data_IF_326980613167
#
_entry.id   IF_326980613167
#
_cell.length_a   1.000
_cell.length_b   1.000
_cell.length_c   1.000
_cell.angle_alpha   90.00
_cell.angle_beta   90.00
_cell.angle_gamma   90.00
#
_symmetry.space_group_name_H-M   'P 1'
#
loop_
_entity.id
_entity.type
_entity.pdbx_description
1 polymer ?
#
# COMPACT_ATOMS: atom_id res chain seq x y z
N UNK A 1 -21.13 11.37 -28.42
CA UNK A 1 -21.11 9.86 -28.81
C UNK A 1 -19.48 9.14 -29.08
N UNK A 2 -18.76 10.04 -29.73
CA UNK A 2 -16.68 10.02 -29.55
C UNK A 2 -16.23 9.84 -28.13
N UNK A 3 -16.86 11.11 -27.37
CA UNK A 3 -16.31 10.43 -26.09
C UNK A 3 -16.75 9.89 -24.79
N UNK A 4 -18.07 9.02 -25.35
CA UNK A 4 -18.73 8.03 -24.13
C UNK A 4 -17.75 6.50 -25.05
N UNK A 5 -17.36 6.16 -26.49
CA UNK A 5 -16.34 5.38 -27.24
C UNK A 5 -15.08 5.50 -26.47
N UNK A 6 -14.47 6.09 -26.26
CA UNK A 6 -13.38 6.42 -25.59
C UNK A 6 -13.50 5.80 -24.25
N UNK A 7 -14.26 6.32 -23.56
CA UNK A 7 -14.36 5.57 -22.30
C UNK A 7 -14.36 4.41 -21.94
N UNK A 8 -15.25 3.45 -23.14
CA UNK A 8 -15.62 1.75 -23.28
C UNK A 8 -14.07 1.72 -23.72
N UNK A 9 -13.73 2.23 -24.93
CA UNK A 9 -12.55 1.66 -25.19
C UNK A 9 -11.01 1.40 -24.13
N UNK A 10 -10.93 2.28 -23.59
CA UNK A 10 -10.52 2.89 -21.95
C UNK A 10 -10.61 1.20 -21.17
N UNK A 11 -11.70 1.26 -20.99
CA UNK A 11 -12.37 0.26 -19.79
C UNK A 11 -12.14 -0.94 -20.40
N UNK A 12 -12.49 -1.53 -21.64
CA UNK A 12 -12.63 -2.84 -22.41
C UNK A 12 -11.04 -3.89 -21.74
N UNK A 13 -9.95 -3.08 -21.71
CA UNK A 13 -9.14 -4.60 -21.31
C UNK A 13 -9.09 -4.50 -19.77
N UNK A 14 -9.52 -3.69 -18.75
CA UNK A 14 -9.59 -3.72 -17.41
C UNK A 14 -10.70 -5.11 -16.88
N UNK A 15 -11.67 -5.55 -18.00
CA UNK A 15 -12.71 -6.37 -17.82
C UNK A 15 -12.05 -7.75 -18.05
N UNK A 16 -11.46 -7.89 -19.03
CA UNK A 16 -10.61 -9.31 -19.58
C UNK A 16 -9.49 -9.55 -18.67
N UNK A 17 -8.84 -8.77 -17.84
CA UNK A 17 -8.05 -9.42 -16.80
C UNK A 17 -8.19 -10.76 -15.94
N UNK A 18 -7.37 -11.74 -16.37
CA UNK A 18 -7.41 -13.03 -15.31
C UNK A 18 -7.33 -12.38 -13.85
N UNK A 19 -8.10 -13.02 -12.97
CA UNK A 19 -8.10 -12.57 -11.48
C UNK A 19 -6.99 -13.08 -11.06
N UNK A 20 -6.09 -11.93 -10.63
CA UNK A 20 -4.24 -12.31 -10.41
C UNK A 20 -4.47 -12.38 -8.84
N UNK A 21 -4.23 -13.45 -7.56
CA UNK A 21 -4.50 -13.68 -6.11
C UNK A 21 -3.38 -12.92 -5.76
N UNK A 22 -3.35 -12.11 -5.25
CA UNK A 22 -2.55 -10.32 -4.37
C UNK A 22 -1.67 -11.30 -3.15
N UNK A 23 -2.34 -12.36 -2.44
CA UNK A 23 -1.46 -13.01 -1.56
C UNK A 23 -0.87 -14.26 -2.15
N UNK A 24 -0.27 -15.07 -1.76
CA UNK A 24 0.16 -16.33 -1.70
C UNK A 24 -0.53 -16.89 -1.30
N UNK A 25 -2.06 -17.96 -2.09
CA UNK A 25 -2.44 -18.79 -1.71
C UNK A 25 -2.52 -20.20 -1.90
N UNK A 26 -2.24 -20.78 -0.86
CA UNK A 26 -2.32 -22.13 -0.99
C UNK A 26 -3.05 -22.94 -1.41
N UNK A 27 -2.15 -23.65 -2.67
CA UNK A 27 -2.94 -24.21 -4.17
C UNK A 27 -3.30 -26.06 -4.05
N UNK A 28 -2.13 -26.00 -3.27
CA UNK A 28 -2.28 -28.51 -3.16
C UNK A 28 -1.08 -27.93 -1.68
N UNK A 29 -0.82 -28.95 -1.50
CA UNK A 29 -0.50 -29.99 -0.76
C UNK A 29 -0.18 -31.15 -1.22
N UNK A 30 0.91 -31.34 -0.81
CA UNK A 30 1.39 -33.08 -1.21
C UNK A 30 2.42 -33.45 0.02
N UNK A 31 2.12 -34.52 0.55
CA UNK A 31 0.27 -35.38 0.11
C UNK A 31 -0.62 -34.58 0.83
N UNK A 32 -1.63 -34.96 -0.13
CA UNK A 32 -2.89 -33.89 0.51
C UNK A 32 -3.02 -33.32 1.56
N UNK A 33 -3.90 -32.57 2.01
CA UNK A 33 -4.60 -32.08 3.42
C UNK A 33 -5.54 -32.59 3.38
N UNK A 34 -5.65 -33.55 5.12
CA UNK A 34 -6.51 -34.25 5.67
C UNK A 34 -6.65 -35.56 5.17
N UNK A 35 -5.61 -36.24 4.22
CA UNK A 35 -5.26 -37.60 3.70
C UNK A 35 -4.45 -38.21 4.68
N UNK A 36 -4.74 -39.69 4.74
CA UNK A 36 -3.65 -40.49 4.96
C UNK A 36 -2.80 -41.15 4.32
N UNK A 37 -1.83 -41.58 4.31
CA UNK A 37 -0.54 -42.07 3.71
C UNK A 37 -0.08 -43.14 4.12
N UNK A 38 0.00 -44.41 3.60
CA UNK A 38 0.61 -45.81 4.20
C UNK A 38 1.90 -45.87 4.53
N UNK A 39 2.55 -44.99 4.66
CA UNK A 39 3.89 -44.66 5.06
C UNK A 39 4.44 -43.14 5.07
N UNK A 40 5.30 -42.38 6.01
CA UNK A 40 5.41 -41.65 5.91
C UNK A 40 6.61 -40.82 4.82
N UNK A 41 6.11 -39.78 4.11
CA UNK A 41 6.95 -39.33 3.11
C UNK A 41 8.13 -39.04 3.24
N UNK A 42 8.73 -38.72 2.94
CA UNK A 42 10.48 -38.41 2.60
C UNK A 42 10.04 -36.29 3.21
N UNK A 43 9.39 -35.86 3.00
CA UNK A 43 8.99 -34.65 2.71
C UNK A 43 7.19 -33.96 2.20
N UNK A 44 7.12 -33.32 3.10
CA UNK A 44 5.76 -32.29 2.63
C UNK A 44 5.65 -31.06 1.55
N UNK A 45 4.90 -30.92 0.70
CA UNK A 45 5.41 -29.72 -0.22
C UNK A 45 3.94 -29.33 -0.34
N UNK A 46 4.39 -28.05 -0.44
CA UNK A 46 3.27 -26.72 -0.33
C UNK A 46 3.35 -26.00 -1.70
N UNK A 47 2.43 -25.70 -2.38
CA UNK A 47 2.65 -25.24 -3.75
C UNK A 47 1.42 -24.02 -3.52
N UNK A 48 1.73 -22.47 -3.99
CA UNK A 48 1.08 -21.29 -3.69
C UNK A 48 0.95 -20.89 -5.41
N UNK A 49 -0.11 -19.92 -4.95
CA UNK A 49 -0.04 -19.38 -6.59
C UNK A 49 1.05 -18.62 -6.70
N UNK A 50 1.81 -18.29 -6.39
CA UNK A 50 2.96 -17.26 -6.41
C UNK A 50 4.22 -17.16 -5.77
N UNK A 51 5.65 -17.41 -6.07
CA UNK A 51 6.70 -17.37 -5.31
C UNK A 51 6.44 -16.52 -3.87
N UNK A 52 7.13 -17.55 -3.05
CA UNK A 52 6.85 -17.51 -1.42
C UNK A 52 8.14 -17.18 -0.88
N UNK A 53 8.62 -16.87 0.22
CA UNK A 53 9.88 -16.84 1.05
C UNK A 53 9.39 -17.25 2.65
N UNK A 54 10.35 -18.10 2.24
CA UNK A 54 10.41 -19.21 3.49
C UNK A 54 10.58 -18.28 5.05
N UNK A 55 9.67 -18.14 6.19
CA UNK A 55 10.06 -17.28 7.13
C UNK A 55 10.65 -18.49 8.31
N UNK A 56 11.27 -17.97 8.78
CA UNK A 56 12.55 -18.40 9.79
C UNK A 56 12.00 -19.14 10.90
N UNK A 57 10.87 -18.77 11.46
CA UNK A 57 10.25 -19.51 12.52
C UNK A 57 8.67 -19.26 12.00
N UNK A 58 8.08 -20.53 12.75
CA UNK A 58 6.43 -20.46 12.37
C UNK A 58 6.56 -21.85 11.44
N UNK A 59 6.96 -22.62 10.52
CA UNK A 59 6.84 -23.26 9.72
C UNK A 59 7.04 -24.69 10.48
N UNK A 60 6.42 -25.76 11.30
CA UNK A 60 6.66 -26.93 12.16
C UNK A 60 5.61 -28.17 11.90
N UNK A 61 5.93 -29.00 11.98
CA UNK A 61 5.06 -29.94 11.66
C UNK A 61 5.06 -30.90 12.79
N UNK A 62 4.40 -31.30 13.71
CA UNK A 62 3.97 -31.51 14.96
C UNK A 62 3.64 -33.03 15.24
N UNK A 63 4.49 -34.20 15.36
CA UNK A 63 3.53 -35.45 15.47
C UNK A 63 2.51 -35.41 16.66
N UNK A 64 2.61 -37.40 17.03
CA UNK A 64 1.94 -37.28 18.19
C UNK A 64 2.24 -36.76 18.90
N UNK A 65 2.03 -36.44 20.54
CA UNK A 65 2.47 -35.97 21.41
C UNK A 65 3.17 -34.72 21.37
N UNK A 66 2.99 -34.18 20.37
CA UNK A 66 3.65 -32.41 20.35
C UNK A 66 5.19 -33.02 19.85
N UNK A 67 5.97 -34.14 18.99
CA UNK A 67 6.70 -34.60 18.96
C UNK A 67 7.60 -33.27 17.37
N UNK A 68 8.55 -32.55 16.97
CA UNK A 68 8.63 -32.27 16.43
C UNK A 68 9.26 -33.48 14.95
N UNK A 69 8.69 -33.36 13.97
CA UNK A 69 9.05 -34.76 13.11
C UNK A 69 9.75 -34.27 11.74
N UNK A 70 10.11 -32.44 11.26
CA UNK A 70 10.98 -32.16 10.79
C UNK A 70 12.37 -32.81 10.53
N UNK A 71 13.10 -33.16 9.76
CA UNK A 71 14.55 -33.30 9.79
C UNK A 71 15.62 -32.03 9.66
N UNK A 72 15.21 -30.98 9.04
CA UNK A 72 15.63 -30.07 8.61
C UNK A 72 14.91 -28.33 8.35
N UNK A 73 15.11 -27.41 8.34
CA UNK A 73 13.89 -26.09 8.20
C UNK A 73 14.04 -26.75 7.22
N UNK A 74 12.37 -25.60 6.64
CA UNK A 74 11.80 -25.44 5.39
C UNK A 74 12.23 -24.81 4.46
N UNK A 75 12.32 -24.97 3.16
CA UNK A 75 12.91 -24.34 2.25
C UNK A 75 12.44 -24.43 0.74
N UNK A 76 13.05 -23.87 -0.10
CA UNK A 76 12.23 -23.82 -1.92
C UNK A 76 12.28 -24.42 -2.06
N UNK A 77 11.53 -25.31 -3.31
CA UNK A 77 12.10 -25.95 -3.97
C UNK A 77 13.07 -25.75 -5.25
N UNK A 78 14.44 -26.43 -5.04
CA UNK A 78 15.25 -25.81 -6.08
C UNK A 78 14.76 -25.45 -7.94
N UNK A 79 13.33 -26.05 -8.16
CA UNK A 79 12.78 -26.18 -9.62
C UNK A 79 11.52 -25.19 -9.68
N UNK A 80 11.15 -24.90 -8.44
CA UNK A 80 9.99 -23.69 -8.47
C UNK A 80 10.15 -23.39 -7.23
N UNK A 81 9.78 -21.73 -7.38
CA UNK A 81 9.90 -20.83 -6.20
C UNK A 81 8.66 -20.79 -5.56
N UNK A 82 7.58 -21.27 -6.05
CA UNK A 82 6.26 -21.51 -5.45
C UNK A 82 5.91 -22.58 -5.06
N UNK A 83 6.98 -23.56 -4.55
CA UNK A 83 6.94 -24.90 -3.78
C UNK A 83 7.90 -24.56 -2.98
N UNK A 84 7.08 -24.64 -1.08
CA UNK A 84 7.44 -24.86 0.02
C UNK A 84 8.01 -26.82 -0.02
N UNK A 85 8.87 -26.64 0.65
CA UNK A 85 9.60 -27.98 0.87
C UNK A 85 9.84 -27.87 2.34
N UNK A 86 8.80 -29.01 3.64
CA UNK A 86 9.09 -29.23 4.21
C UNK A 86 9.71 -31.11 4.88
N UNK A 87 11.15 -30.90 4.55
CA UNK A 87 11.89 -32.51 4.92
C UNK A 87 11.32 -33.15 6.09
N UNK A 88 11.04 -34.31 6.41
CA UNK A 88 10.47 -35.25 7.31
C UNK A 88 11.51 -35.98 7.55
N UNK A 89 11.72 -36.34 9.12
CA UNK A 89 12.73 -37.28 9.52
C UNK A 89 12.04 -38.19 9.40
N UNK A 90 13.31 -39.59 9.10
CA UNK A 90 13.01 -40.82 8.52
C UNK A 90 12.30 -41.53 9.67
N UNK A 91 11.55 -42.81 9.66
CA UNK A 91 11.04 -43.60 10.40
C UNK A 91 9.84 -42.83 11.18
N UNK A 92 8.76 -41.93 11.12
CA UNK A 92 7.81 -41.28 11.45
C UNK A 92 6.90 -42.50 11.85
N UNK A 93 6.54 -42.46 13.27
CA UNK A 93 5.58 -43.51 13.71
C UNK A 93 4.09 -43.08 13.04
N UNK A 94 3.31 -44.27 12.99
CA UNK A 94 1.96 -44.21 12.94
C UNK A 94 1.16 -42.94 13.92
N UNK A 95 0.29 -42.45 13.06
CA UNK A 95 -0.23 -41.21 13.22
C UNK A 95 -0.56 -40.17 13.17
N UNK A 96 -1.05 -39.07 13.56
CA UNK A 96 -1.41 -37.91 13.06
C UNK A 96 -0.83 -36.59 13.35
N UNK A 97 -0.25 -35.95 12.49
CA UNK A 97 0.80 -34.80 12.44
C UNK A 97 -0.13 -33.70 11.73
N UNK A 98 0.74 -32.73 12.37
CA UNK A 98 -0.17 -31.34 12.33
C UNK A 98 1.14 -30.43 11.97
N UNK A 99 0.76 -29.94 10.94
CA UNK A 99 1.15 -28.86 9.86
C UNK A 99 1.23 -27.64 10.11
N UNK A 100 1.99 -26.80 10.78
CA UNK A 100 2.22 -25.27 10.57
C UNK A 100 2.69 -24.93 9.77
N UNK A 101 2.09 -24.17 8.75
CA UNK A 101 2.95 -23.54 8.19
C UNK A 101 2.96 -21.97 7.91
N UNK A 102 4.23 -21.34 7.60
CA UNK A 102 4.56 -20.05 7.65
C UNK A 102 4.91 -19.14 6.55
N UNK A 103 4.71 -18.52 5.36
CA UNK A 103 5.49 -17.91 4.28
C UNK A 103 5.24 -16.18 3.98
N UNK A 104 6.27 -15.78 3.55
CA UNK A 104 6.02 -14.32 3.15
C UNK A 104 5.64 -14.49 1.25
N UNK A 105 4.57 -13.51 1.24
CA UNK A 105 4.68 -13.24 -0.02
C UNK A 105 4.89 -12.35 -0.71
N UNK A 106 5.32 -12.38 -2.07
CA UNK A 106 6.37 -11.66 -3.11
C UNK A 106 5.80 -9.84 -2.56
N UNK A 107 4.89 -9.96 -2.38
CA UNK A 107 4.27 -8.36 -1.72
C UNK A 107 4.74 -7.71 -0.03
N UNK A 108 5.52 -9.16 0.64
CA UNK A 108 5.72 -8.87 1.67
C UNK A 108 4.80 -9.56 3.27
N UNK A 109 3.65 -9.65 3.13
CA UNK A 109 2.49 -9.80 3.76
C UNK A 109 2.79 -11.66 4.10
N UNK A 110 2.77 -11.96 5.32
CA UNK A 110 2.42 -12.67 6.32
C UNK A 110 1.58 -13.89 5.61
N UNK A 111 1.76 -14.61 4.79
CA UNK A 111 0.47 -16.19 5.05
C UNK A 111 0.85 -17.15 5.55
N UNK A 112 -0.18 -17.85 6.42
CA UNK A 112 0.37 -19.00 7.11
C UNK A 112 -1.37 -19.50 7.29
N UNK A 113 -1.23 -21.10 7.65
CA UNK A 113 -2.05 -21.88 8.01
C UNK A 113 -1.90 -23.49 8.47
N UNK A 114 -2.67 -24.10 9.04
CA UNK A 114 -2.35 -25.46 9.56
C UNK A 114 -3.31 -26.14 8.83
N UNK A 115 -2.90 -27.63 8.63
CA UNK A 115 -3.73 -28.03 8.36
C UNK A 115 -2.71 -30.09 8.93
N UNK A 116 -3.93 -31.22 8.64
CA UNK A 116 -3.28 -32.03 9.40
C UNK A 116 -2.78 -33.08 8.25
N UNK A 117 -2.33 -34.32 8.26
CA UNK A 117 -2.13 -35.74 7.57
C UNK A 117 -1.90 -37.23 8.17
N UNK A 118 -2.58 -37.66 8.03
CA UNK A 118 -2.56 -39.10 8.70
C UNK A 118 -1.49 -40.28 7.95
N UNK A 119 -0.48 -40.84 9.04
CA UNK A 119 0.48 -41.76 8.70
C UNK A 119 0.14 -43.15 9.14
N UNK A 120 -0.23 -43.78 8.38
CA UNK A 120 -0.22 -45.43 8.47
C UNK A 120 -1.50 -46.00 8.16
N UNK A 121 -1.35 -47.36 7.66
CA UNK A 121 -2.20 -47.99 6.68
C UNK A 121 -3.66 -47.81 7.78
N UNK A 122 -4.79 -47.81 6.40
CA UNK A 122 -6.56 -47.98 7.89
C UNK A 122 -6.96 -47.20 8.91
N UNK A 123 -6.03 -45.99 8.47
CA UNK A 123 -6.78 -44.92 9.43
C UNK A 123 -7.63 -44.05 9.09
N UNK A 124 -8.01 -43.57 9.71
CA UNK A 124 -9.18 -42.64 9.48
C UNK A 124 -8.45 -41.10 9.31
N UNK A 125 -9.23 -40.45 8.22
CA UNK A 125 -8.66 -38.51 7.73
C UNK A 125 -8.79 -38.04 8.96
N UNK A 126 -7.48 -37.25 9.33
CA UNK A 126 -7.98 -36.51 10.29
C UNK A 126 -8.65 -35.27 10.35
N UNK A 127 -9.23 -35.07 11.51
CA UNK A 127 -10.70 -34.16 11.72
C UNK A 127 -10.26 -32.49 12.15
N UNK A 128 -9.07 -31.94 11.54
CA UNK A 128 -8.46 -30.90 11.43
C UNK A 128 -9.12 -30.35 10.55
N UNK A 129 -9.59 -28.99 10.69
CA UNK A 129 -9.74 -27.94 9.79
C UNK A 129 -8.81 -26.90 8.85
N UNK A 130 -8.53 -27.18 7.88
CA UNK A 130 -7.36 -25.94 7.22
C UNK A 130 -8.01 -24.83 7.79
N UNK A 131 -7.03 -23.55 8.29
CA UNK A 131 -7.09 -22.57 8.65
C UNK A 131 -6.51 -21.82 8.20
N UNK A 132 -6.76 -20.72 7.62
CA UNK A 132 -5.23 -19.54 6.70
C UNK A 132 -6.12 -18.71 7.77
N UNK A 133 -4.99 -17.52 8.04
CA UNK A 133 -5.05 -16.52 8.95
C UNK A 133 -4.15 -15.21 8.38
N UNK A 134 -4.18 -14.34 8.26
CA UNK A 134 -3.46 -12.73 8.10
C UNK A 134 -3.57 -12.06 9.28
N UNK A 135 -2.88 -11.47 10.22
CA UNK A 135 -2.86 -10.73 11.00
C UNK A 135 -2.34 -9.03 10.81
N UNK A 136 -3.48 -8.31 10.69
CA UNK A 136 -3.33 -6.92 10.64
C UNK A 136 -2.09 -6.59 11.56
N UNK A 137 -1.17 -5.89 11.26
CA UNK A 137 0.15 -5.49 12.24
C UNK A 137 -0.35 -4.06 12.23
N UNK A 138 -0.63 -3.60 13.46
CA UNK A 138 -0.68 -2.15 13.69
C UNK A 138 0.65 -1.14 13.80
N UNK A 139 1.51 -1.72 14.32
CA UNK A 139 3.00 -1.21 13.73
C UNK A 139 3.26 -1.18 12.43
N UNK A 140 2.83 -1.68 11.30
CA UNK A 140 3.46 -1.54 9.73
C UNK A 140 2.41 -0.98 9.43
N UNK A 141 1.25 -0.67 9.52
CA UNK A 141 -0.19 -0.09 9.73
C UNK A 141 0.23 1.49 9.73
N UNK A 142 0.99 2.25 11.10
CA UNK A 142 1.55 3.27 11.23
C UNK A 142 2.31 3.97 10.35
N UNK A 143 3.55 2.78 10.26
CA UNK A 143 4.35 3.16 9.42
C UNK A 143 4.11 3.05 8.07
N UNK A 144 3.10 2.67 7.90
CA UNK A 144 3.01 2.51 6.09
C UNK A 144 2.05 4.07 5.76
N UNK A 145 1.67 4.10 7.01
CA UNK A 145 0.33 5.57 7.33
C UNK A 145 1.25 6.76 7.09
N UNK A 146 2.50 6.74 8.00
CA UNK A 146 3.81 7.76 8.12
C UNK A 146 4.39 7.84 6.47
N UNK A 147 4.61 6.93 5.59
CA UNK A 147 4.99 7.41 4.61
C UNK A 147 4.55 7.54 3.50
N UNK A 148 3.11 7.04 3.16
CA UNK A 148 2.08 7.42 2.29
C UNK A 148 1.49 9.20 2.58
N UNK A 149 1.66 9.71 3.95
CA UNK A 149 1.29 10.67 4.07
C UNK A 149 2.14 11.79 3.55
N UNK A 150 3.55 11.51 4.22
CA UNK A 150 4.86 12.34 3.46
C UNK A 150 4.91 11.83 2.12
N UNK A 151 4.45 11.41 1.37
CA UNK A 151 5.15 11.03 -0.12
C UNK A 151 4.12 11.99 -1.06
N UNK A 152 2.47 11.99 -0.50
CA UNK A 152 1.83 11.84 -0.94
C UNK A 152 1.89 14.12 -0.97
N UNK A 153 2.40 14.61 0.14
CA UNK A 153 2.90 15.76 0.57
C UNK A 153 3.81 16.79 0.35
N UNK A 154 4.92 15.83 0.05
CA UNK A 154 6.09 16.05 -0.63
C UNK A 154 5.87 16.17 -1.81
N UNK A 155 5.61 14.87 -3.08
CA UNK A 155 5.12 15.07 -4.66
C UNK A 155 4.05 16.41 -4.52
N UNK A 156 2.83 16.48 -3.91
CA UNK A 156 2.20 17.08 -4.55
C UNK A 156 1.71 18.61 -3.91
N UNK A 157 2.76 18.46 -2.65
CA UNK A 157 2.96 20.07 -2.27
C UNK A 157 4.09 20.67 -3.46
N UNK A 158 5.18 19.95 -4.38
CA UNK A 158 6.18 20.45 -5.08
C UNK A 158 5.37 20.33 -6.49
N UNK A 159 4.68 19.86 -6.80
CA UNK A 159 3.49 20.02 -7.69
C UNK A 159 2.76 21.74 -8.05
N UNK A 160 2.18 21.51 -7.00
CA UNK A 160 1.27 22.74 -6.71
C UNK A 160 1.73 23.77 -6.28
N UNK A 161 2.49 23.67 -5.87
CA UNK A 161 3.61 25.14 -6.03
C UNK A 161 4.16 25.29 -6.98
N UNK A 162 4.54 24.71 -8.18
CA UNK A 162 5.02 25.05 -9.58
C UNK A 162 3.62 25.33 -10.45
N UNK A 163 2.13 24.89 -10.55
CA UNK A 163 1.41 24.54 -10.93
C UNK A 163 0.66 25.72 -11.00
N UNK A 164 0.28 25.83 -9.24
CA UNK A 164 -1.19 26.61 -8.76
C UNK A 164 -0.43 27.81 -7.97
N UNK A 165 0.31 27.91 -7.68
CA UNK A 165 1.18 29.36 -6.62
C UNK A 165 2.10 29.78 -7.22
N UNK A 166 3.28 29.32 -8.11
CA UNK A 166 3.77 30.52 -8.67
C UNK A 166 3.38 31.25 -9.33
N UNK A 167 2.36 30.49 -10.74
CA UNK A 167 1.87 31.04 -11.64
C UNK A 167 0.69 32.34 -10.93
N UNK A 168 -0.13 31.85 -9.80
CA UNK A 168 -1.29 32.80 -8.97
C UNK A 168 -0.32 33.84 -8.48
N UNK A 169 1.15 33.86 -8.01
CA UNK A 169 2.08 34.50 -7.18
C UNK A 169 2.02 36.03 -8.46
N UNK A 170 1.86 35.55 -9.61
CA UNK A 170 2.29 36.74 -10.82
C UNK A 170 1.40 37.77 -10.68
N UNK A 171 0.31 37.75 -10.11
CA UNK A 171 -0.61 38.50 -9.94
C UNK A 171 -0.22 39.85 -8.69
N UNK A 172 0.49 39.66 -7.79
CA UNK A 172 1.24 40.32 -7.14
C UNK A 172 1.94 41.48 -7.29
N UNK A 173 1.98 42.40 -6.80
CA UNK A 173 2.55 43.53 -6.93
C UNK A 173 3.93 44.03 -6.46
N UNK A 174 4.10 44.63 -5.70
CA UNK A 174 4.92 45.51 -4.20
C UNK A 174 4.98 44.16 -3.25
N UNK A 175 4.06 43.74 -2.49
CA UNK A 175 4.28 42.41 -2.28
C UNK A 175 4.81 40.70 -2.59
N UNK A 176 4.92 41.42 -3.72
CA UNK A 176 5.13 39.60 -4.03
C UNK A 176 6.41 39.30 -3.90
N UNK A 177 7.73 39.84 -3.30
CA UNK A 177 9.20 39.36 -3.14
C UNK A 177 8.97 39.01 -1.52
N UNK A 178 8.81 39.35 -0.78
CA UNK A 178 8.16 38.79 0.55
C UNK A 178 7.02 37.82 0.66
N UNK A 179 6.40 37.42 -0.04
CA UNK A 179 5.35 36.12 -0.22
C UNK A 179 6.80 35.33 -1.11
N UNK A 180 6.94 35.11 -1.93
CA UNK A 180 7.99 34.50 -2.13
C UNK A 180 8.70 33.86 -1.09
N UNK A 181 9.46 34.76 -0.30
CA UNK A 181 10.60 34.46 0.64
C UNK A 181 9.70 33.33 1.70
N UNK A 182 8.10 34.12 1.97
CA UNK A 182 7.29 33.56 3.16
C UNK A 182 7.08 32.26 2.53
N UNK A 183 6.75 31.91 1.63
CA UNK A 183 6.15 30.77 0.61
C UNK A 183 7.21 29.99 0.92
N UNK A 184 8.68 29.92 0.45
CA UNK A 184 10.14 29.09 0.09
C UNK A 184 10.24 28.63 1.89
N UNK A 185 10.30 29.81 2.74
CA UNK A 185 10.93 28.77 3.71
C UNK A 185 9.93 28.09 4.30
N UNK A 186 8.31 28.09 4.27
CA UNK A 186 7.71 26.90 4.38
C UNK A 186 7.36 26.13 4.05
N UNK A 187 7.43 25.90 2.76
CA UNK A 187 8.04 24.75 1.74
C UNK A 187 8.86 24.02 2.00
N UNK A 188 10.29 24.95 2.31
CA UNK A 188 11.31 23.96 2.47
C UNK A 188 11.31 23.10 4.22
N UNK A 189 10.30 24.20 4.85
CA UNK A 189 9.84 23.10 5.93
C UNK A 189 9.18 22.02 6.25
N UNK A 190 7.83 22.46 5.15
CA UNK A 190 7.30 21.35 4.72
C UNK A 190 7.62 19.97 3.98
N UNK A 191 8.47 20.55 2.91
CA UNK A 191 9.04 19.69 2.09
C UNK A 191 10.05 18.19 3.10
N UNK A 192 10.65 19.30 4.59
CA UNK A 192 11.53 18.42 4.66
C UNK A 192 10.74 17.23 5.78
N UNK A 193 9.97 18.17 6.60
CA UNK A 193 8.81 17.27 7.40
C UNK A 193 8.60 16.21 6.85
N UNK A 194 7.54 16.51 5.17
CA UNK A 194 7.55 15.30 4.53
C UNK A 194 8.21 14.54 4.30
N UNK A 195 9.70 14.55 3.82
CA UNK A 195 10.39 13.85 3.99
C UNK A 195 10.96 12.41 5.55
N UNK A 196 11.24 13.57 5.97
CA UNK A 196 11.18 13.20 7.40
C UNK A 196 9.83 11.47 7.49
N UNK A 197 9.07 11.97 7.48
CA UNK A 197 7.80 11.35 7.35
C UNK A 197 8.19 9.77 6.45
N UNK A 198 8.95 10.16 5.08
CA UNK A 198 8.68 8.73 4.16
C UNK A 198 9.93 8.27 4.88
N UNK A 199 10.97 8.79 5.14
CA UNK A 199 12.06 8.12 5.74
C UNK A 199 11.69 7.32 7.02
N UNK A 200 11.61 7.83 7.78
CA UNK A 200 11.15 7.24 9.06
C UNK A 200 10.20 6.17 9.35
N UNK A 201 8.82 6.61 8.62
CA UNK A 201 7.59 5.34 7.63
C UNK A 201 8.23 4.58 7.10
N UNK A 202 8.92 4.56 5.75
CA UNK A 202 9.12 3.71 5.25
C UNK A 202 10.32 3.13 5.72
N UNK A 203 11.30 3.12 6.37
CA UNK A 203 12.67 2.09 6.73
C UNK A 203 11.74 1.81 8.28
N UNK A 204 11.00 2.32 8.70
CA UNK A 204 10.04 1.05 9.92
C UNK A 204 9.24 0.44 9.30
N UNK A 205 8.58 0.37 8.53
CA UNK A 205 8.01 -0.43 7.37
C UNK A 205 8.58 -1.60 7.01
N UNK A 206 9.82 -1.75 6.44
CA UNK A 206 10.90 -2.26 5.59
C UNK A 206 11.28 -3.08 6.52
N UNK A 207 12.06 -2.39 8.00
CA UNK A 207 12.34 -3.23 9.20
C UNK A 207 11.57 -4.47 9.64
N UNK A 208 10.17 -3.51 10.03
CA UNK A 208 8.87 -4.32 10.60
C UNK A 208 8.68 -5.64 9.67
N UNK A 209 8.68 -4.97 8.60
CA UNK A 209 8.06 -6.46 7.65
C UNK A 209 9.25 -7.65 7.92
N UNK A 210 10.93 -7.11 7.53
CA UNK A 210 11.62 -8.05 7.69
C UNK A 210 12.29 -8.90 8.74
N UNK A 211 11.87 -8.03 10.28
CA UNK A 211 11.60 -8.51 11.22
C UNK A 211 10.97 -9.44 11.49
N UNK A 212 9.23 -9.17 10.81
CA UNK A 212 8.38 -10.67 10.81
C UNK A 212 9.14 -11.85 10.11
N UNK A 213 9.50 -11.32 8.99
CA UNK A 213 9.78 -12.74 8.01
C UNK A 213 10.85 -13.46 8.88
N UNK A 214 11.70 -12.77 9.42
CA UNK A 214 13.13 -13.38 10.09
C UNK A 214 12.69 -13.86 11.72
N UNK A 215 10.91 -13.88 12.55
CA UNK A 215 10.64 -14.02 13.30
C UNK A 215 11.56 -13.34 14.66
N UNK A 216 12.00 -12.35 14.44
CA UNK A 216 12.46 -11.85 15.69
C UNK A 216 11.58 -10.68 15.95
N UNK A 217 12.33 -9.68 17.10
CA UNK A 217 11.39 -8.60 17.56
C UNK A 217 12.18 -7.85 17.16
N UNK A 218 10.92 -6.44 16.61
CA UNK A 218 11.35 -5.19 15.90
C UNK A 218 12.81 -4.88 16.53
N UNK A 219 13.20 -4.65 17.58
CA UNK A 219 14.45 -3.74 18.02
C UNK A 219 15.64 -4.84 18.37
N UNK A 220 15.53 -6.15 17.69
CA UNK A 220 16.70 -6.78 17.59
C UNK A 220 17.71 -6.68 16.86
N UNK A 221 17.33 -5.81 15.58
CA UNK A 221 19.09 -5.91 14.65
C UNK A 221 19.41 -4.34 15.68
N UNK A 222 18.84 -3.48 16.62
CA UNK A 222 19.36 -2.60 17.14
C UNK A 222 20.27 -2.86 18.75
N UNK A 223 20.27 -4.24 18.78
CA UNK A 223 20.73 -5.00 20.13
C UNK A 223 21.30 -5.75 19.57
N UNK A 224 21.97 -5.74 18.31
CA UNK A 224 22.71 -6.83 17.68
C UNK A 224 22.37 -8.08 17.34
N UNK A 225 21.05 -8.83 17.39
CA UNK A 225 20.55 -9.81 17.43
C UNK A 225 19.85 -9.91 16.30
N UNK A 226 20.11 -11.11 15.76
CA UNK A 226 19.79 -11.30 14.11
C UNK A 226 20.41 -11.12 13.01
N UNK A 227 20.17 -11.04 11.63
CA UNK A 227 20.46 -10.67 10.37
C UNK A 227 18.62 -10.28 9.98
N UNK A 228 18.76 -8.91 9.37
CA UNK A 228 17.20 -8.56 8.82
C UNK A 228 17.85 -7.88 7.26
N UNK A 229 19.27 -8.25 6.77
CA UNK A 229 19.03 -7.40 5.58
C UNK A 229 19.15 -8.58 4.59
N UNK A 230 19.27 -9.92 4.76
CA UNK A 230 18.86 -10.93 3.94
C UNK A 230 17.02 -11.03 3.75
N UNK A 231 16.18 -10.86 4.59
CA UNK A 231 14.73 -10.72 4.35
C UNK A 231 14.50 -9.41 3.74
N UNK A 232 15.22 -8.18 3.93
CA UNK A 232 15.37 -7.11 3.15
C UNK A 232 15.46 -7.09 1.76
N UNK A 233 16.57 -7.87 0.91
CA UNK A 233 17.26 -8.16 0.07
C UNK A 233 16.42 -9.26 -0.77
N UNK A 234 15.84 -10.06 -0.09
CA UNK A 234 15.15 -11.40 -0.55
C UNK A 234 13.81 -11.07 -0.78
N UNK A 235 12.85 -10.00 -0.33
CA UNK A 235 11.58 -10.06 -0.48
C UNK A 235 11.45 -8.59 -1.67
N UNK A 236 10.54 -9.02 -2.65
CA UNK A 236 9.90 -7.69 -3.42
C UNK A 236 9.88 -6.76 -2.75
N UNK A 237 9.02 -6.59 -2.21
CA UNK A 237 8.39 -5.67 -0.68
C UNK A 237 10.11 -4.71 -0.41
N UNK A 238 10.75 -5.63 0.31
CA UNK A 238 11.69 -4.87 0.69
C UNK A 238 12.80 -4.33 -0.05
N UNK A 239 13.11 -4.62 -1.07
CA UNK A 239 13.43 -3.97 -2.77
C UNK A 239 13.13 -2.62 -3.26
N UNK A 240 11.56 -2.97 -3.12
CA UNK A 240 11.12 -1.90 -4.84
C UNK A 240 10.27 -0.98 -3.75
N UNK A 241 10.34 -1.21 -2.31
CA UNK A 241 9.82 -0.34 -1.13
C UNK A 241 10.92 0.69 -0.77
N UNK A 242 12.27 0.07 -0.46
CA UNK A 242 13.07 0.75 -0.31
C UNK A 242 14.10 1.52 -1.14
N UNK A 243 13.72 1.12 -2.66
CA UNK A 243 13.70 1.92 -3.97
C UNK A 243 13.28 3.09 -4.01
N UNK A 244 11.48 3.09 -3.64
CA UNK A 244 10.76 4.30 -3.40
C UNK A 244 10.98 5.19 -2.48
N UNK A 245 11.95 4.76 -1.16
CA UNK A 245 12.29 5.75 -0.24
C UNK A 245 13.41 6.54 -0.38
N UNK A 246 14.75 6.11 -0.94
CA UNK A 246 15.33 6.05 -1.73
C UNK A 246 14.88 7.66 -2.48
N UNK A 247 14.03 6.98 -3.70
CA UNK A 247 13.40 7.80 -4.96
C UNK A 247 12.93 9.16 -4.33
N UNK A 248 12.15 9.13 -3.16
CA UNK A 248 11.61 10.34 -2.63
C UNK A 248 12.61 11.01 -1.98
N UNK A 249 13.88 10.42 -1.05
CA UNK A 249 14.97 11.43 -0.33
C UNK A 249 15.70 11.76 -1.55
N UNK A 250 15.89 11.29 -2.88
CA UNK A 250 16.57 11.99 -3.82
C UNK A 250 15.83 13.12 -4.17
N UNK A 251 14.69 12.95 -4.58
CA UNK A 251 13.66 14.01 -5.03
C UNK A 251 13.92 15.20 -4.13
N UNK A 252 14.14 15.01 -3.01
CA UNK A 252 13.86 16.23 -2.02
C UNK A 252 15.26 16.82 -2.20
N UNK A 253 16.59 15.98 -2.45
CA UNK A 253 17.91 16.48 -2.01
C UNK A 253 17.78 17.42 -3.94
N UNK A 254 17.55 17.05 -4.94
CA UNK A 254 17.36 17.19 -5.89
C UNK A 254 16.40 18.75 -6.46
N UNK A 255 15.53 18.95 -5.59
CA UNK A 255 14.19 20.03 -5.20
C UNK A 255 15.34 20.94 -4.48
N UNK A 256 15.54 20.49 -3.59
CA UNK A 256 16.67 21.81 -2.82
C UNK A 256 17.56 22.48 -3.29
N UNK A 257 18.16 21.36 -4.14
CA UNK A 257 19.37 21.27 -5.39
C UNK A 257 18.87 22.80 -6.53
N UNK A 258 17.77 22.19 -6.83
CA UNK A 258 17.61 23.11 -7.81
C UNK A 258 16.80 24.46 -7.23
N UNK A 259 16.83 24.77 -6.11
CA UNK A 259 16.38 25.78 -4.87
C UNK A 259 17.57 26.52 -5.18
N UNK A 260 18.93 26.16 -4.53
CA UNK A 260 20.04 26.72 -4.37
C UNK A 260 20.50 26.93 -5.49
N UNK A 261 20.39 26.05 -6.55
CA UNK A 261 20.98 26.37 -8.39
C UNK A 261 20.00 27.42 -9.48
N UNK A 262 19.21 28.29 -8.73
CA UNK A 262 18.43 28.69 -9.55
C UNK A 262 18.77 29.76 -10.15
N UNK A 263 20.10 30.69 -9.73
CA UNK A 263 20.81 31.60 -10.73
C UNK A 263 21.62 30.92 -11.88
N UNK A 264 21.86 29.51 -11.43
CA UNK A 264 22.84 28.84 -12.52
C UNK A 264 21.75 28.37 -13.69
N UNK A 265 21.11 28.71 -14.42
CA UNK A 265 20.04 28.49 -15.74
C UNK A 265 20.49 27.10 -15.89
N UNK A 266 21.94 26.79 -16.62
CA UNK A 266 22.27 25.71 -17.75
C UNK A 266 21.77 24.49 -16.91
N UNK A 267 22.09 24.17 -15.61
CA UNK A 267 22.23 23.52 -14.77
C UNK A 267 20.39 23.05 -14.04
N UNK A 268 20.22 24.14 -14.18
CA UNK A 268 18.58 24.09 -13.73
C UNK A 268 17.56 23.20 -14.43
N UNK A 269 17.78 23.04 -15.65
CA UNK A 269 17.01 22.10 -15.91
C UNK A 269 16.90 20.50 -15.75
N UNK A 270 18.33 19.98 -16.19
CA UNK A 270 19.11 18.93 -15.42
C UNK A 270 18.64 18.58 -14.27
N UNK A 271 18.60 19.26 -13.47
CA UNK A 271 18.13 19.52 -11.91
C UNK A 271 16.66 18.93 -11.65
N UNK A 272 15.83 19.35 -12.74
CA UNK A 272 14.50 19.74 -12.38
C UNK A 272 13.86 18.24 -13.01
N UNK A 273 15.05 17.84 -14.52
CA UNK A 273 14.20 16.68 -15.23
C UNK A 273 14.60 15.68 -14.21
N UNK A 274 15.84 15.72 -13.28
CA UNK A 274 16.29 14.34 -12.41
C UNK A 274 15.13 14.58 -11.48
N UNK A 275 15.01 15.65 -10.99
CA UNK A 275 13.74 15.60 -9.66
C UNK A 275 12.50 14.84 -10.37
N UNK A 276 12.09 15.43 -11.58
CA UNK A 276 11.01 14.74 -11.76
C UNK A 276 11.18 13.22 -12.29
N UNK A 277 12.34 12.94 -12.45
CA UNK A 277 12.23 11.33 -12.81
C UNK A 277 12.35 10.56 -11.56
N UNK A 278 12.74 10.86 -10.64
CA UNK A 278 12.91 10.95 -8.70
C UNK A 278 11.54 10.52 -7.90
N UNK A 279 10.94 11.82 -8.19
CA UNK A 279 9.42 11.92 -7.59
C UNK A 279 8.73 10.63 -9.28
N UNK A 280 9.14 10.72 -10.11
CA UNK A 280 8.08 10.04 -10.51
C UNK A 280 8.27 8.22 -10.21
N UNK A 281 9.45 7.65 -10.30
CA UNK A 281 10.08 6.53 -9.41
C UNK A 281 9.32 6.14 -7.75
N UNK A 282 9.52 7.35 -7.02
CA UNK A 282 9.00 7.68 -5.98
C UNK A 282 7.40 7.05 -5.65
N UNK A 283 6.07 7.12 -6.66
CA UNK A 283 4.73 7.23 -6.96
C UNK A 283 4.83 5.62 -7.37
N UNK A 284 6.19 5.30 -8.45
CA UNK A 284 5.58 3.42 -9.12
C UNK A 284 6.20 2.99 -7.42
N UNK A 285 7.23 3.04 -6.75
CA UNK A 285 7.70 1.73 -6.24
C UNK A 285 7.11 1.33 -5.21
N UNK A 286 5.84 2.26 -4.23
CA UNK A 286 4.98 1.71 -4.15
C UNK A 286 3.82 0.27 -4.47
N UNK A 287 3.75 0.49 -5.96
CA UNK A 287 2.97 -0.20 -6.86
C UNK A 287 3.62 -1.54 -7.49
N UNK A 288 5.07 -1.51 -7.43
CA UNK A 288 5.72 -2.55 -7.61
C UNK A 288 5.95 -3.13 -6.42
N UNK A 289 6.04 -2.84 -5.07
CA UNK A 289 6.23 -3.25 -4.21
C UNK A 289 4.74 -4.28 -3.72
N UNK A 290 4.06 -3.98 -4.51
CA UNK A 290 2.52 -4.38 -4.13
C UNK A 290 1.97 -5.44 -5.16
N UNK A 291 0.51 -5.20 -5.12
CA UNK A 291 0.20 -6.29 -6.20
C UNK A 291 0.11 -5.77 -7.45
N UNK A 292 -0.22 -4.47 -7.86
CA UNK A 292 0.13 -4.31 -9.22
C UNK A 292 1.68 -4.18 -9.91
N UNK A 293 2.53 -5.04 -9.14
CA UNK A 293 3.85 -5.52 -9.48
C UNK A 293 3.95 -6.96 -9.83
N UNK A 294 2.47 -7.62 -9.20
CA UNK A 294 2.50 -9.50 -9.50
C UNK A 294 3.06 -9.60 -10.73
N UNK A 295 3.91 -10.90 -11.16
CA UNK A 295 3.45 -11.43 -12.11
C UNK A 295 2.21 -11.60 -13.44
N UNK A 296 1.94 -11.04 -14.52
CA UNK A 296 0.91 -11.72 -15.20
C UNK A 296 -0.18 -10.48 -14.79
N UNK A 297 -0.33 -9.25 -14.07
CA UNK A 297 -1.10 -8.20 -14.10
C UNK A 297 -0.84 -6.96 -14.86
N UNK A 298 0.38 -7.20 -15.65
CA UNK A 298 0.81 -6.26 -16.91
C UNK A 298 1.16 -4.95 -16.47
N UNK A 299 1.48 -3.81 -17.49
CA UNK A 299 1.84 -2.59 -17.16
C UNK A 299 0.84 -1.71 -16.84
N UNK A 300 -0.57 -1.93 -17.17
CA UNK A 300 -1.41 -0.97 -17.23
C UNK A 300 -1.91 -1.16 -15.62
N UNK A 301 -1.88 -2.04 -14.57
CA UNK A 301 -2.35 -2.15 -13.38
C UNK A 301 -1.14 -1.62 -12.72
N UNK A 302 0.13 -1.78 -12.87
CA UNK A 302 1.43 -0.52 -12.70
C UNK A 302 0.66 1.45 -12.63
N UNK A 303 0.34 1.10 -14.05
CA UNK A 303 0.09 3.00 -14.50
C UNK A 303 -0.91 3.01 -13.88
N UNK A 304 -2.18 2.44 -13.20
CA UNK A 304 -3.15 2.67 -12.86
C UNK A 304 -3.23 2.80 -11.37
N UNK A 305 -2.39 2.27 -10.96
CA UNK A 305 -2.08 2.19 -9.25
C UNK A 305 -0.81 3.43 -9.23
N UNK A 306 0.17 3.83 -9.92
CA UNK A 306 0.99 5.01 -9.70
C UNK A 306 -0.29 6.11 -10.43
N UNK A 307 -1.04 6.16 -11.07
CA UNK A 307 -1.77 7.02 -11.50
C UNK A 307 -2.97 7.50 -10.34
N UNK A 308 -3.11 6.42 -9.70
CA UNK A 308 -3.87 6.57 -8.49
C UNK A 308 -3.33 7.58 -7.56
N UNK A 309 -2.47 7.42 -7.22
CA UNK A 309 -1.62 8.07 -5.86
C UNK A 309 -0.91 9.21 -6.23
N UNK A 310 -0.54 9.38 -7.82
CA UNK A 310 -0.61 10.56 -8.43
C UNK A 310 -1.51 11.56 -7.96
N UNK A 311 -2.82 11.28 -8.14
CA UNK A 311 -3.99 12.00 -8.34
C UNK A 311 -3.90 11.94 -6.68
N UNK A 312 -3.90 11.51 -5.52
CA UNK A 312 -4.00 11.68 -4.60
C UNK A 312 -2.90 12.08 -4.34
N UNK A 313 -1.88 12.14 -4.76
CA UNK A 313 -0.65 13.53 -4.10
C UNK A 313 -0.64 14.98 -4.59
N UNK A 314 -1.18 15.10 -6.04
CA UNK A 314 -1.95 16.41 -5.98
C UNK A 314 -2.85 17.13 -5.23
N UNK A 315 -3.92 16.01 -4.99
CA UNK A 315 -5.13 16.61 -4.21
C UNK A 315 -4.75 16.65 -2.79
N UNK A 316 -3.97 15.92 -1.91
CA UNK A 316 -3.66 15.94 -0.72
C UNK A 316 -2.73 17.05 -0.50
N UNK A 317 -1.64 16.48 -1.00
CA UNK A 317 -0.27 17.51 -1.03
C UNK A 317 -0.60 19.38 -1.34
N UNK A 318 -1.34 18.74 -2.40
CA UNK A 318 -1.75 20.77 -2.73
C UNK A 318 -2.50 21.13 -1.49
N UNK A 319 -3.69 20.40 -1.05
CA UNK A 319 -4.10 20.70 0.16
C UNK A 319 -3.29 21.54 1.27
N UNK A 320 -2.58 20.37 1.70
CA UNK A 320 -1.33 20.64 2.64
C UNK A 320 -0.06 21.75 1.99
N UNK A 321 -0.31 21.87 0.86
CA UNK A 321 0.45 23.40 0.65
C UNK A 321 -0.64 24.38 0.90
N UNK A 322 -1.12 24.29 0.07
CA UNK A 322 -2.52 25.95 0.35
C UNK A 322 -2.53 26.14 2.01
N UNK A 323 -2.49 25.26 2.57
CA UNK A 323 -3.18 25.35 3.95
C UNK A 323 -2.01 26.02 4.65
N UNK A 324 -0.53 25.01 4.59
CA UNK A 324 0.70 25.24 5.43
C UNK A 324 1.37 26.16 5.16
N UNK A 325 1.60 26.32 3.66
CA UNK A 325 2.36 27.35 3.24
C UNK A 325 1.73 28.08 2.54
N UNK A 326 0.93 28.30 1.68
CA UNK A 326 0.18 29.02 0.51
C UNK A 326 -0.29 30.65 1.19
N UNK A 327 -1.12 29.87 2.30
CA UNK A 327 -2.13 31.15 3.16
C UNK A 327 -0.91 31.56 3.85
N UNK A 328 -0.08 31.40 4.81
CA UNK A 328 1.01 32.26 5.13
C UNK A 328 1.78 33.15 4.40
N UNK A 329 1.99 32.59 3.63
CA UNK A 329 2.90 33.58 2.52
C UNK A 329 1.91 34.36 1.70
N UNK A 330 0.30 34.36 1.48
CA UNK A 330 -0.37 35.42 1.31
C UNK A 330 -0.53 36.10 1.98
N UNK A 331 -0.69 36.23 3.21
CA UNK A 331 -1.17 36.83 4.64
C UNK A 331 0.12 37.89 4.46
N UNK A 332 1.55 38.08 3.91
CA UNK A 332 2.40 38.93 3.71
C UNK A 332 1.78 40.25 2.64
N UNK A 333 1.11 39.73 1.92
CA UNK A 333 0.62 40.71 0.67
C UNK A 333 -0.63 41.79 1.28
N UNK A 334 -0.21 42.53 0.55
CA UNK A 334 -1.56 44.11 0.18
C UNK A 334 -2.73 43.67 0.55
N UNK A 335 -4.00 43.74 1.14
CA UNK A 335 -5.40 43.58 0.81
C UNK A 335 -5.77 42.91 0.06
N UNK A 336 -6.01 44.03 -0.63
CA UNK A 336 -6.38 43.70 -2.33
C UNK A 336 -5.42 42.71 -3.49
N UNK A 337 -4.19 42.92 -3.09
CA UNK A 337 -3.52 41.94 -3.70
C UNK A 337 -4.09 40.58 -3.47
N UNK A 338 -3.60 40.10 -2.07
CA UNK A 338 -4.18 39.32 -1.32
C UNK A 338 -5.52 38.27 -1.87
N UNK A 339 -6.45 39.72 -2.07
CA UNK A 339 -7.90 38.83 -2.89
C UNK A 339 -7.51 38.00 -3.78
N UNK A 340 -6.99 39.15 -4.83
CA UNK A 340 -6.69 38.54 -6.06
C UNK A 340 -5.53 37.44 -6.22
N UNK A 341 -4.67 37.11 -5.08
CA UNK A 341 -4.00 36.17 -5.46
C UNK A 341 -4.40 34.47 -4.56
N UNK A 342 -5.35 34.90 -3.79
CA UNK A 342 -6.14 33.68 -3.12
C UNK A 342 -7.00 33.03 -4.22
N UNK A 343 -8.17 34.29 -4.76
CA UNK A 343 -8.91 33.58 -5.64
C UNK A 343 -8.59 32.83 -6.48
N UNK A 344 -7.19 33.99 -7.33
CA UNK A 344 -6.62 32.68 -8.67
C UNK A 344 -6.22 31.27 -8.07
N UNK A 345 -5.87 31.26 -6.58
CA UNK A 345 -4.36 30.36 -6.19
C UNK A 345 -6.29 29.03 -5.81
N UNK A 346 -7.48 29.09 -5.71
CA UNK A 346 -8.54 28.57 -5.33
C UNK A 346 -9.13 28.04 -6.25
N UNK A 347 -8.94 28.95 -7.71
CA UNK A 347 -9.77 29.01 -8.83
C UNK A 347 -8.84 27.47 -9.42
N UNK A 348 -7.53 28.14 -9.63
CA UNK A 348 -6.66 27.15 -10.08
C UNK A 348 -6.88 25.35 -9.57
N UNK A 349 -6.39 25.64 -8.32
CA UNK A 349 -6.17 24.21 -7.30
C UNK A 349 -7.64 23.54 -7.84
N UNK A 350 -9.03 24.11 -7.48
CA UNK A 350 -9.92 23.99 -8.12
C UNK A 350 -10.39 22.96 -9.62
N UNK A 351 -9.39 23.44 -10.17
CA UNK A 351 -9.14 22.73 -11.90
C UNK A 351 -8.49 21.86 -11.51
N UNK A 352 -7.59 21.63 -10.90
CA UNK A 352 -6.55 20.50 -10.77
C UNK A 352 -6.80 19.80 -9.69
N UNK A 353 -7.57 19.45 -8.68
CA UNK A 353 -8.45 18.99 -7.61
C UNK A 353 -9.56 17.92 -8.54
N UNK A 354 -10.41 18.83 -9.03
CA UNK A 354 -11.27 17.99 -10.36
C UNK A 354 -10.74 16.60 -10.82
N UNK A 355 -9.74 17.62 -11.75
CA UNK A 355 -8.79 16.41 -12.52
C UNK A 355 -8.51 15.28 -11.34
N UNK A 356 -7.94 15.39 -10.27
CA UNK A 356 -7.17 14.44 -9.28
C UNK A 356 -7.95 13.46 -9.33
N UNK A 357 -9.39 14.40 -8.83
CA UNK A 357 -10.82 13.30 -8.55
C UNK A 357 -11.19 12.38 -9.36
N UNK A 358 -11.01 12.80 -11.05
CA UNK A 358 -11.73 11.85 -11.71
C UNK A 358 -11.12 10.44 -12.23
N UNK A 359 -9.46 11.46 -11.48
CA UNK A 359 -8.35 10.27 -11.79
C UNK A 359 -8.60 8.92 -11.36
N UNK A 360 -8.67 9.53 -9.85
CA UNK A 360 -8.85 8.68 -8.46
C UNK A 360 -9.83 8.01 -8.98
N UNK A 361 -11.08 8.38 -9.18
CA UNK A 361 -12.14 7.50 -9.08
C UNK A 361 -12.22 6.53 -10.35
N UNK A 362 -11.68 6.78 -11.37
CA UNK A 362 -11.76 5.71 -12.77
C UNK A 362 -10.58 4.88 -12.07
N UNK A 363 -9.36 5.29 -12.00
CA UNK A 363 -8.40 3.92 -11.73
C UNK A 363 -8.96 3.54 -10.49
N UNK A 364 -9.76 4.25 -9.50
CA UNK A 364 -10.18 3.30 -8.09
C UNK A 364 -11.08 2.18 -8.30
N UNK A 365 -11.67 2.66 -9.16
CA UNK A 365 -12.92 1.47 -10.03
C UNK A 365 -12.16 0.48 -10.29
N UNK A 366 -11.26 0.57 -11.67
CA UNK A 366 -10.42 -0.12 -12.23
C UNK A 366 -9.82 -1.39 -11.61
N UNK A 367 -9.05 -0.81 -9.92
CA UNK A 367 -8.45 -1.42 -8.97
C UNK A 367 -9.72 -2.52 -8.67
N UNK A 368 -10.73 -2.13 -8.25
CA UNK A 368 -11.75 -2.41 -7.70
C UNK A 368 -12.23 -3.93 -8.36
N UNK A 369 -12.55 -3.70 -9.54
CA UNK A 369 -12.97 -4.47 -10.45
C UNK A 369 -12.19 -5.71 -10.71
N UNK A 370 -10.21 -5.62 -10.76
CA UNK A 370 -9.74 -6.83 -10.47
C UNK A 370 -9.11 -7.51 -9.24
N UNK A 371 -10.09 -6.68 -7.89
CA UNK A 371 -9.87 -7.05 -6.55
C UNK A 371 -11.24 -8.08 -5.95
N UNK A 372 -12.04 -7.78 -7.10
CA UNK A 372 -12.94 -8.44 -6.55
C UNK A 372 -13.43 -9.45 -7.70
N UNK A 373 -13.74 -10.68 -7.35
CA UNK A 373 -14.46 -11.74 -8.16
C UNK A 373 -16.20 -11.79 -8.19
N UNK A 374 -16.66 -11.20 -7.22
CA UNK A 374 -18.11 -11.35 -7.09
C UNK A 374 -18.48 -9.79 -6.46
N UNK A 375 -19.33 -9.14 -6.70
CA UNK A 375 -20.32 -7.95 -6.23
C UNK A 375 -20.38 -8.17 -4.67
N UNK A 376 -20.94 -9.47 -4.22
CA UNK A 376 -21.31 -9.96 -2.72
C UNK A 376 -19.96 -9.59 -1.63
N UNK A 377 -19.11 -9.50 -2.27
CA UNK A 377 -17.82 -9.49 -1.72
C UNK A 377 -17.17 -7.74 -1.23
N UNK A 378 -18.03 -6.88 -1.90
CA UNK A 378 -18.39 -5.31 -1.00
C UNK A 378 -18.17 -5.62 0.17
N UNK A 379 -19.53 -6.25 0.73
CA UNK A 379 -20.03 -6.57 2.04
C UNK A 379 -19.88 -7.65 2.86
N UNK A 380 -19.28 -8.49 2.33
CA UNK A 380 -19.23 -10.24 2.77
C UNK A 380 -17.44 -10.45 3.36
N UNK A 381 -16.65 -9.46 2.94
CA UNK A 381 -15.30 -9.23 3.18
C UNK A 381 -14.76 -8.10 4.05
N UNK A 382 -13.59 -8.10 4.43
CA UNK A 382 -13.41 -7.39 5.42
C UNK A 382 -12.43 -6.06 4.20
N UNK A 383 -11.97 -6.66 3.49
CA UNK A 383 -11.48 -5.66 2.19
C UNK A 383 -12.61 -5.03 1.28
N UNK A 384 -13.54 -5.36 1.23
CA UNK A 384 -14.92 -5.13 1.04
C UNK A 384 -15.26 -3.87 1.40
N UNK A 385 -15.37 -3.92 2.58
CA UNK A 385 -16.18 -3.35 4.01
C UNK A 385 -15.55 -2.02 4.17
N UNK A 386 -13.85 -1.94 3.97
CA UNK A 386 -12.97 -0.86 3.85
C UNK A 386 -13.22 -0.27 2.87
N UNK A 387 -13.18 -0.91 1.38
CA UNK A 387 -13.27 -0.44 0.01
C UNK A 387 -14.78 0.18 0.07
N UNK A 388 -15.72 0.09 0.99
CA UNK A 388 -17.26 0.96 1.26
C UNK A 388 -16.82 1.84 1.39
N UNK A 389 -16.00 2.06 2.69
CA UNK A 389 -15.75 2.93 3.07
C UNK A 389 -15.05 3.84 3.26
N UNK A 390 -14.17 3.79 2.33
CA UNK A 390 -12.94 4.13 1.75
C UNK A 390 -13.98 5.42 0.77
N UNK A 391 -14.98 4.76 0.00
CA UNK A 391 -15.71 5.01 -1.36
C UNK A 391 -16.39 6.16 -0.68
N UNK A 392 -17.32 5.91 0.41
CA UNK A 392 -17.80 6.70 1.44
C UNK A 392 -17.24 8.02 1.70
N UNK A 393 -16.18 7.94 2.58
CA UNK A 393 -15.15 9.05 2.47
C UNK A 393 -14.93 10.06 1.36
N UNK A 394 -14.71 9.47 0.41
CA UNK A 394 -14.20 10.10 -1.09
C UNK A 394 -15.68 10.74 -1.50
N UNK A 395 -16.47 9.76 -1.56
CA UNK A 395 -17.80 10.92 -1.43
C UNK A 395 -18.01 11.73 -0.83
N UNK A 396 -17.91 12.21 0.55
CA UNK A 396 -18.27 13.11 1.41
C UNK A 396 -16.70 14.22 1.04
N UNK A 397 -15.94 13.43 0.67
CA UNK A 397 -14.85 15.00 0.37
C UNK A 397 -14.97 15.10 -1.05
N UNK A 398 -16.00 14.55 -2.07
CA UNK A 398 -16.15 15.43 -3.46
C UNK A 398 -17.27 16.28 -3.30
N UNK A 399 -18.29 15.99 -2.16
CA UNK A 399 -19.69 16.92 -1.50
C UNK A 399 -18.74 18.28 -1.40
N UNK A 400 -17.79 18.09 -0.39
CA UNK A 400 -17.13 19.36 0.52
C UNK A 400 -16.43 19.87 -0.77
N UNK A 401 -15.34 19.18 -1.56
CA UNK A 401 -14.86 19.89 -2.48
C UNK A 401 -16.34 21.10 -3.31
N UNK A 402 -16.93 20.28 -3.46
CA UNK A 402 -18.04 21.09 -4.14
C UNK A 402 -18.45 22.65 -3.71
N UNK A 403 -18.56 22.04 -2.48
CA UNK A 403 -19.49 23.52 -1.66
C UNK A 403 -18.20 24.45 -1.68
N UNK A 404 -16.76 24.11 -1.16
CA UNK A 404 -15.79 25.11 -1.10
C UNK A 404 -15.53 25.51 -2.43
N UNK A 405 -16.18 24.98 -3.33
CA UNK A 405 -15.80 25.88 -4.81
C UNK A 405 -17.03 26.24 -5.29
N UNK A 406 -18.05 26.29 -4.67
CA UNK A 406 -19.19 27.71 -4.83
C UNK A 406 -18.97 28.70 -4.00
N UNK A 407 -18.36 28.09 -2.61
CA UNK A 407 -18.31 29.31 -1.51
C UNK A 407 -16.57 30.41 -1.95
N UNK A 408 -16.21 29.90 -2.97
CA UNK A 408 -14.59 30.77 -2.92
C UNK A 408 -14.89 32.45 -2.40
N UNK A 409 -15.60 33.16 -2.47
CA UNK A 409 -15.99 34.64 -2.25
C UNK A 409 -15.84 34.63 -0.58
N UNK A 410 -16.31 33.42 0.46
CA UNK A 410 -16.40 33.80 1.89
C UNK A 410 -14.80 33.08 2.16
N UNK A 411 -14.09 33.71 2.50
CA UNK A 411 -12.81 33.26 3.21
C UNK A 411 -13.02 32.77 4.63
N UNK A 412 -13.76 33.15 5.29
CA UNK A 412 -13.90 33.04 6.64
C UNK A 412 -13.92 31.74 6.94
N UNK A 413 -14.90 31.44 5.98
CA UNK A 413 -15.40 30.35 6.55
C UNK A 413 -14.60 28.91 5.76
N UNK A 414 -13.98 29.12 5.05
CA UNK A 414 -12.79 28.26 3.86
C UNK A 414 -11.87 27.86 4.67
N UNK A 415 -11.40 28.63 5.35
CA UNK A 415 -10.36 28.04 6.18
C UNK A 415 -10.16 26.48 7.17
N UNK A 416 -11.87 26.60 8.17
CA UNK A 416 -12.93 25.84 8.72
C UNK A 416 -12.76 24.77 7.86
N UNK A 417 -13.17 24.90 6.33
CA UNK A 417 -13.86 24.14 5.07
C UNK A 417 -12.77 22.93 5.08
N UNK A 418 -11.83 23.89 4.50
CA UNK A 418 -10.50 23.08 4.07
C UNK A 418 -9.51 22.55 5.37
N UNK A 419 -9.35 22.93 6.54
CA UNK A 419 -9.13 21.70 7.75
C UNK A 419 -9.87 20.97 7.74
N UNK A 420 -11.12 20.98 8.03
CA UNK A 420 -12.17 19.32 7.49
C UNK A 420 -11.80 18.68 6.74
N UNK A 421 -11.96 18.89 5.08
CA UNK A 421 -11.22 18.50 4.05
C UNK A 421 -9.89 17.67 3.98
N UNK A 422 -9.22 18.40 4.76
CA UNK A 422 -7.58 17.89 5.01
C UNK A 422 -7.80 17.00 6.18
N UNK A 423 -8.76 17.12 7.58
CA UNK A 423 -8.62 16.00 8.14
C UNK A 423 -9.25 14.40 7.76
N UNK A 424 -10.28 14.88 6.80
CA UNK A 424 -11.19 13.56 6.29
C UNK A 424 -9.91 12.91 5.09
N UNK A 425 -9.26 13.50 4.55
CA UNK A 425 -8.03 13.08 3.63
C UNK A 425 -6.84 12.25 4.61
N UNK A 426 -6.76 13.39 5.58
CA UNK A 426 -5.85 12.18 6.51
C UNK A 426 -6.09 10.20 7.14
N UNK A 427 -7.31 11.12 7.33
CA UNK A 427 -8.53 9.80 7.45
C UNK A 427 -8.85 8.41 6.93
N UNK A 428 -8.45 9.04 5.51
CA UNK A 428 -8.39 8.34 4.52
C UNK A 428 -7.78 7.48 3.72
N UNK A 429 -6.46 8.23 4.14
CA UNK A 429 -5.14 7.92 4.12
C UNK A 429 -4.89 6.84 5.07
N UNK A 430 -5.30 6.93 6.33
CA UNK A 430 -5.37 5.65 7.24
C UNK A 430 -6.15 4.36 6.84
N UNK A 431 -7.18 4.82 6.21
CA UNK A 431 -8.11 3.37 5.74
C UNK A 431 -7.04 2.81 4.64
N UNK A 432 -6.48 3.72 3.92
CA UNK A 432 -5.87 3.04 2.67
C UNK A 432 -4.72 2.30 3.39
N UNK A 433 -4.25 2.77 4.25
CA UNK A 433 -2.98 2.03 4.79
C UNK A 433 -3.61 0.27 5.55
N UNK A 434 -4.57 0.84 6.02
CA UNK A 434 -5.28 -0.68 6.41
C UNK A 434 -5.64 -1.52 5.07
N UNK A 435 -6.08 -0.85 4.04
CA UNK A 435 -6.35 -1.63 3.01
C UNK A 435 -5.51 -2.08 2.09
N UNK A 436 -3.96 -1.65 2.64
CA UNK A 436 -3.06 -2.28 1.74
C UNK A 436 -2.42 -3.35 2.83
N UNK A 437 -2.81 -3.73 3.83
CA UNK A 437 -2.94 -4.84 4.80
C UNK A 437 -3.44 -6.29 4.65
N UNK A 438 -4.89 -5.86 4.19
CA UNK A 438 -6.10 -6.93 4.25
C UNK A 438 -5.74 -7.62 2.43
N UNK A 439 -6.00 -9.04 2.95
CA UNK A 439 -6.10 -9.77 1.73
C UNK A 439 -7.47 -9.40 0.59
N UNK A 440 -7.09 -9.93 -0.72
CA UNK A 440 -7.95 -8.82 -1.20
C UNK A 440 -9.14 -9.76 -1.65
N UNK A 441 -10.35 -9.53 -1.97
CA UNK A 441 -11.67 -10.49 -1.52
C UNK A 441 -11.72 -11.82 -2.22
N UNK A 442 -10.82 -11.42 -3.33
CA UNK A 442 -10.66 -12.60 -4.75
C UNK A 442 -10.40 -13.40 -4.12
N UNK A 443 -9.36 -13.55 -2.77
CA UNK A 443 -8.58 -14.24 -2.94
C UNK A 443 -9.46 -15.51 -1.41
N UNK A 444 -10.48 -14.83 -1.17
CA UNK A 444 -11.21 -16.07 -0.28
C UNK A 444 -12.37 -16.37 -1.24
N UNK A 445 -12.08 -17.64 -0.68
CA UNK A 445 -13.27 -18.33 -2.05
C UNK A 445 -14.66 -17.57 -1.56
N UNK A 446 -15.48 -18.09 -2.62
CA UNK A 446 -16.83 -17.57 -2.59
C UNK A 446 -17.93 -18.02 -2.45
N UNK A 447 -17.91 -18.64 -0.79
CA UNK A 447 -18.58 -19.72 0.21
C UNK A 447 -18.27 -19.74 1.42
N UNK A 448 -16.86 -19.00 1.69
CA UNK A 448 -16.74 -18.97 3.53
C UNK A 448 -17.41 -18.26 4.24
N UNK A 449 -18.56 -17.43 3.84
CA UNK A 449 -18.75 -16.58 4.78
C UNK A 449 -20.18 -17.20 5.57
N UNK A 450 -19.28 -17.76 6.62
CA UNK A 450 -19.87 -17.88 8.13
C UNK A 450 -21.40 -18.89 7.90
N UNK A 451 -21.22 -20.04 8.02
CA UNK A 451 -22.19 -20.62 9.35
C UNK A 451 -20.92 -21.16 9.97
N UNK A 452 -20.65 -20.32 11.03
CA UNK A 452 -20.81 -20.72 12.87
C UNK A 452 -21.94 -20.92 12.82
N UNK A 453 -22.73 -22.26 12.47
CA UNK A 453 -23.97 -22.88 13.32
C UNK A 453 -23.34 -22.65 15.13
N UNK A 454 -23.99 -21.73 15.81
CA UNK A 454 -24.16 -22.42 17.10
C UNK A 454 -24.96 -22.91 17.11
N UNK A 455 -24.80 -24.51 17.55
CA UNK A 455 -25.23 -25.21 17.65
C UNK A 455 -25.54 -25.23 19.61
N UNK A 456 -26.83 -24.48 19.83
CA UNK A 456 -27.52 -25.02 21.19
C UNK A 456 -27.93 -26.14 21.63
N UNK A 457 -26.70 -27.33 21.73
CA UNK A 457 -27.16 -28.22 22.69
C UNK A 457 -28.01 -27.72 24.04
N UNK A 458 -29.21 -28.06 23.75
CA UNK A 458 -30.20 -27.80 24.83
C UNK A 458 -30.30 -28.86 25.58
N UNK A 459 -30.43 -29.12 26.85
CA UNK A 459 -30.30 -29.94 27.51
C UNK A 459 -31.48 -30.62 28.05
N UNK A 460 -31.53 -31.90 28.32
CA UNK A 460 -32.59 -32.58 28.91
C UNK A 460 -31.55 -33.56 29.90
#
# INVERSE_FOLDING_TARGET
MRRLAVACVVLAPAVWAPAAFAHATLLRVDPAAQSVVAKAPAQIVLHFSQEVTPVTRGTEVLGPGGTAAESAPAHLSPKDVRALVIPLAPGLRDGDYTVRWRVASTDGHLVGGVFAIGVGAGRAPPQLATSEGSTVDSGLLVARFLYFIGLLVLVGGAIVRLVVFQPALRLAGSGRTEAEESERTGFGVLAFAATALVVVGGWAAVVRQATQVAGISFWAPLEGRGSFAAPIEGTRFGREFGHAINAATVFFVLLMCAYALRRWRPWLFAVAAAAAVAAGWSLVGPGLSGHAGDPGRGVFALAFDTLHLAGAAVWIGGLAHLFVVAAPATATLPAEERSRVRLELAQRFSRIALASVVVISVTGVARALWELSAVSQIWSTPYGRTLMIKTALLGGLVVLGYLNRRALGDFTGLRRRVGIELSLLVTLTAAVSLLTDLPPANSTPAGSSGKAAITRTGGR
#
